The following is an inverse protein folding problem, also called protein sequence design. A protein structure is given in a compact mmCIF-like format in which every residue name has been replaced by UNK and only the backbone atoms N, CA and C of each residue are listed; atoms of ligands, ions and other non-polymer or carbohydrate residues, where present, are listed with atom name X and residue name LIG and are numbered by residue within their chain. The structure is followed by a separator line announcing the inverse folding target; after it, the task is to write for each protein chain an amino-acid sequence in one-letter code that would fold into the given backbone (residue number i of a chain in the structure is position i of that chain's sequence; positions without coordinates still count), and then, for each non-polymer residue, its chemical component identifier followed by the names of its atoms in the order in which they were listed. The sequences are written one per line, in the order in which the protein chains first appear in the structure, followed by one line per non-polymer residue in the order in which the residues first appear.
data_IF_939233801251
#
_entry.id   IF_939233801251
#
_cell.length_a   1.000
_cell.length_b   1.000
_cell.length_c   1.000
_cell.angle_alpha   90.00
_cell.angle_beta   90.00
_cell.angle_gamma   90.00
#
_symmetry.space_group_name_H-M   'P 1'
#
loop_
_entity.id
_entity.type
_entity.pdbx_description
1 polymer ?
#
# COMPACT_ATOMS: atom_id res chain seq x y z
N UNK A 1 27.39 -27.01 13.27
CA UNK A 1 26.93 -26.56 11.72
C UNK A 1 26.56 -25.25 11.97
N UNK A 2 26.72 -24.94 10.29
CA UNK A 2 26.92 -23.63 9.85
C UNK A 2 25.41 -22.82 10.34
N UNK A 3 25.17 -22.11 10.74
CA UNK A 3 23.71 -21.27 11.00
C UNK A 3 22.89 -20.75 9.12
N UNK A 4 21.87 -21.30 8.95
CA UNK A 4 21.43 -21.09 7.43
C UNK A 4 20.11 -20.23 8.17
N UNK A 5 19.54 -19.25 6.68
CA UNK A 5 18.11 -19.05 6.63
C UNK A 5 17.16 -19.52 5.64
N UNK A 6 16.30 -19.85 5.00
CA UNK A 6 15.70 -20.65 4.17
C UNK A 6 14.85 -19.56 3.80
N UNK A 7 14.79 -19.21 2.31
CA UNK A 7 13.79 -18.14 2.07
C UNK A 7 12.81 -18.87 0.87
N UNK A 8 12.01 -19.01 1.16
CA UNK A 8 10.25 -19.52 0.47
C UNK A 8 9.88 -18.64 -0.63
N UNK A 9 9.76 -19.41 -1.66
CA UNK A 9 8.16 -18.40 -2.12
C UNK A 9 6.69 -18.21 -1.25
N UNK A 10 6.07 -17.01 -1.54
CA UNK A 10 4.94 -16.87 -1.18
C UNK A 10 4.39 -16.13 -2.40
N UNK A 11 3.78 -15.06 -2.33
CA UNK A 11 3.43 -14.68 -4.02
C UNK A 11 4.45 -14.25 -4.54
N UNK A 12 5.16 -14.64 -5.38
CA UNK A 12 6.17 -14.72 -6.22
C UNK A 12 6.23 -14.60 -7.72
N UNK A 13 6.26 -14.09 -8.94
CA UNK A 13 6.25 -13.97 -10.59
C UNK A 13 6.81 -15.29 -10.72
N UNK A 14 6.06 -15.84 -11.96
CA UNK A 14 6.17 -17.05 -12.67
C UNK A 14 7.95 -17.08 -13.05
N UNK A 15 8.76 -16.01 -12.94
CA UNK A 15 10.12 -16.33 -13.48
C UNK A 15 10.69 -16.63 -12.54
N UNK A 16 10.59 -16.21 -11.32
CA UNK A 16 11.27 -16.34 -10.00
C UNK A 16 10.67 -17.59 -9.48
N UNK A 17 9.94 -18.23 -9.55
CA UNK A 17 9.20 -19.15 -8.57
C UNK A 17 10.25 -20.31 -9.20
N UNK A 18 10.73 -21.00 -9.82
CA UNK A 18 11.66 -22.19 -9.71
C UNK A 18 12.57 -21.83 -9.02
N UNK A 19 13.15 -20.47 -8.65
CA UNK A 19 14.53 -20.53 -8.06
C UNK A 19 14.56 -20.44 -6.13
N UNK A 20 13.23 -20.91 -6.02
CA UNK A 20 12.93 -21.02 -4.59
C UNK A 20 13.03 -22.72 -4.36
N UNK A 21 12.91 -23.16 -2.86
CA UNK A 21 13.55 -22.32 -1.83
C UNK A 21 15.24 -21.68 -1.71
N UNK A 22 15.64 -20.61 -1.98
CA UNK A 22 17.05 -20.25 -1.28
C UNK A 22 17.55 -20.06 0.49
N UNK A 23 18.92 -20.81 -0.32
CA UNK A 23 19.58 -21.15 1.20
C UNK A 23 20.37 -19.59 1.61
N UNK A 24 20.80 -19.19 2.28
CA UNK A 24 21.77 -17.78 2.79
C UNK A 24 22.50 -18.34 4.03
N UNK A 25 23.50 -18.34 4.04
CA UNK A 25 24.50 -18.20 5.35
C UNK A 25 23.61 -17.07 6.08
N UNK A 26 23.28 -17.78 7.67
CA UNK A 26 22.95 -16.73 8.99
C UNK A 26 24.15 -15.58 9.13
N UNK A 27 23.86 -14.27 9.33
CA UNK A 27 25.38 -13.58 9.35
C UNK A 27 24.57 -12.63 10.68
N UNK A 28 24.72 -12.34 12.15
CA UNK A 28 23.94 -11.65 13.12
C UNK A 28 23.88 -10.20 12.44
N UNK A 29 25.12 -9.52 12.04
CA UNK A 29 25.63 -8.26 11.51
C UNK A 29 24.39 -7.61 10.20
N UNK A 30 24.66 -8.58 8.89
CA UNK A 30 23.83 -8.89 8.11
C UNK A 30 22.37 -8.31 7.79
N UNK A 31 22.20 -6.67 7.65
CA UNK A 31 21.15 -6.43 7.42
C UNK A 31 19.92 -6.88 6.74
N UNK A 32 18.56 -6.76 6.87
CA UNK A 32 17.63 -7.02 5.96
C UNK A 32 17.89 -6.82 4.80
N UNK A 33 18.14 -5.56 4.54
CA UNK A 33 18.86 -4.80 3.11
C UNK A 33 19.67 -5.80 2.67
N UNK A 34 20.69 -6.25 3.42
CA UNK A 34 21.80 -7.41 2.51
C UNK A 34 21.64 -8.39 2.04
N UNK A 35 20.29 -8.89 2.58
CA UNK A 35 19.79 -10.76 2.61
C UNK A 35 18.85 -9.98 1.21
N UNK A 36 18.01 -9.12 0.84
CA UNK A 36 17.43 -8.53 -0.18
C UNK A 36 18.81 -8.32 -1.25
N UNK A 37 19.47 -7.78 -1.46
CA UNK A 37 20.55 -7.55 -2.23
C UNK A 37 20.89 -9.49 -2.47
N UNK A 38 21.28 -10.18 -1.84
CA UNK A 38 21.67 -11.18 -2.13
C UNK A 38 20.81 -12.23 -2.75
N UNK A 39 19.09 -11.87 -2.48
CA UNK A 39 18.28 -12.49 -3.47
C UNK A 39 18.47 -12.20 -4.92
N UNK A 40 18.45 -10.87 -4.76
CA UNK A 40 18.48 -9.82 -6.27
C UNK A 40 19.70 -10.74 -6.92
N UNK A 41 20.99 -11.03 -6.33
CA UNK A 41 21.98 -11.32 -7.21
C UNK A 41 21.52 -13.12 -7.43
N UNK A 42 20.98 -13.66 -6.96
CA UNK A 42 20.47 -14.71 -7.50
C UNK A 42 19.45 -14.84 -8.56
N UNK A 43 18.44 -14.02 -8.36
CA UNK A 43 17.65 -14.14 -9.12
C UNK A 43 17.79 -11.74 -10.09
N UNK A 44 18.52 -11.94 -10.77
CA UNK A 44 18.69 -10.36 -11.11
C UNK A 44 17.00 -10.00 -11.84
N UNK A 45 16.50 -10.54 -12.24
CA UNK A 45 15.31 -10.01 -12.40
C UNK A 45 14.51 -9.60 -11.47
N UNK A 46 14.93 -9.85 -10.06
CA UNK A 46 14.03 -9.52 -8.89
C UNK A 46 14.73 -8.45 -8.03
N UNK A 47 14.46 -7.62 -8.45
CA UNK A 47 14.66 -5.91 -7.79
C UNK A 47 14.66 -5.68 -6.35
N UNK A 48 15.46 -5.61 -5.77
CA UNK A 48 15.13 -5.28 -4.31
C UNK A 48 14.20 -4.70 -4.00
N UNK A 49 13.62 -3.48 -4.26
CA UNK A 49 11.94 -2.91 -4.40
C UNK A 49 10.94 -3.63 -4.40
N UNK A 50 10.81 -4.43 -4.91
CA UNK A 50 9.71 -5.47 -5.15
C UNK A 50 9.79 -7.12 -4.12
N UNK A 51 10.47 -6.80 -3.65
CA UNK A 51 10.97 -7.81 -2.66
C UNK A 51 10.45 -7.22 -1.03
N UNK A 52 9.20 -8.18 -0.49
CA UNK A 52 8.58 -8.09 0.85
C UNK A 52 8.98 -8.85 1.43
N UNK A 53 9.90 -8.65 2.61
CA UNK A 53 9.86 -10.03 2.77
C UNK A 53 9.20 -10.49 4.41
N UNK A 54 8.69 -11.75 5.01
CA UNK A 54 7.60 -12.06 6.31
C UNK A 54 8.50 -13.12 6.46
N UNK A 55 8.79 -13.49 7.97
CA UNK A 55 8.79 -14.21 9.02
C UNK A 55 7.67 -15.34 9.07
N UNK A 56 7.92 -16.75 8.19
CA UNK A 56 6.62 -17.21 8.04
C UNK A 56 5.62 -18.13 9.27
N UNK A 57 7.00 -18.46 10.64
CA UNK A 57 6.31 -18.65 11.70
C UNK A 57 5.48 -17.82 12.40
N UNK A 58 5.71 -16.11 12.23
CA UNK A 58 4.69 -15.54 13.08
C UNK A 58 3.93 -14.08 11.96
N UNK A 59 4.32 -14.55 10.63
CA UNK A 59 3.73 -13.68 9.53
C UNK A 59 3.91 -12.51 9.86
N UNK A 60 5.25 -11.85 10.38
CA UNK A 60 5.65 -10.52 10.67
C UNK A 60 6.27 -10.42 9.50
N UNK A 61 6.09 -9.09 8.94
CA UNK A 61 6.79 -8.38 7.66
C UNK A 61 8.10 -7.88 8.32
N UNK A 62 9.14 -8.04 7.40
CA UNK A 62 10.49 -7.26 7.93
C UNK A 62 10.47 -5.88 7.15
N UNK A 63 10.22 -4.30 7.79
CA UNK A 63 9.76 -3.20 6.70
C UNK A 63 11.12 -2.55 6.88
N UNK A 64 11.79 -2.64 7.81
CA UNK A 64 13.43 -1.78 8.05
C UNK A 64 14.66 -2.29 7.52
N UNK A 65 14.81 -1.88 6.61
CA UNK A 65 16.21 -2.08 6.03
C UNK A 65 17.98 -2.41 6.48
N UNK A 66 17.62 -1.48 7.11
CA UNK A 66 18.57 -1.19 8.02
C UNK A 66 18.91 -1.68 9.26
N UNK A 67 17.87 -2.48 9.89
CA UNK A 67 18.24 -3.46 10.94
C UNK A 67 18.86 -4.54 10.46
N UNK A 68 19.78 -5.06 11.44
CA UNK A 68 20.40 -6.48 11.45
C UNK A 68 19.55 -7.33 11.70
N UNK A 69 19.76 -8.31 10.78
CA UNK A 69 18.58 -9.66 11.12
C UNK A 69 18.48 -9.96 12.62
N UNK A 70 19.14 -9.87 13.70
CA UNK A 70 19.01 -10.37 14.78
C UNK A 70 17.99 -9.43 15.26
N UNK A 71 18.27 -8.05 15.43
CA UNK A 71 17.23 -7.07 16.08
C UNK A 71 15.79 -6.79 15.36
N UNK A 72 16.19 -7.65 14.05
CA UNK A 72 14.57 -7.76 13.34
C UNK A 72 14.12 -8.93 13.83
N UNK A 73 14.22 -9.49 14.79
CA UNK A 73 13.96 -10.45 15.30
C UNK A 73 14.08 -11.95 14.89
N UNK A 74 15.38 -12.15 13.50
CA UNK A 74 15.41 -13.40 12.74
C UNK A 74 16.63 -14.50 13.50
N UNK A 75 16.12 -15.42 13.57
CA UNK A 75 17.11 -16.47 14.45
C UNK A 75 17.55 -17.42 13.37
N UNK A 76 18.61 -18.02 13.34
CA UNK A 76 18.88 -18.91 12.47
C UNK A 76 18.61 -20.17 12.03
N UNK A 77 18.28 -20.73 11.67
CA UNK A 77 17.23 -21.47 10.95
C UNK A 77 15.95 -21.44 10.80
N UNK A 78 15.47 -20.00 10.43
CA UNK A 78 14.13 -19.27 10.52
C UNK A 78 13.89 -19.56 8.95
N UNK A 79 12.64 -19.41 8.70
CA UNK A 79 11.87 -20.01 7.20
C UNK A 79 11.45 -18.00 6.91
N UNK A 80 11.71 -17.39 5.69
CA UNK A 80 11.36 -16.21 5.40
C UNK A 80 10.55 -16.66 4.40
N UNK A 81 9.37 -16.35 3.93
CA UNK A 81 8.44 -15.94 2.88
C UNK A 81 9.11 -14.75 1.93
N UNK A 82 8.87 -14.74 0.94
CA UNK A 82 9.26 -13.48 -0.02
C UNK A 82 7.71 -12.99 -0.82
N UNK A 83 7.42 -12.46 -0.75
CA UNK A 83 6.10 -11.86 -1.35
C UNK A 83 6.69 -10.86 -2.74
N UNK A 84 6.27 -10.49 -3.90
CA UNK A 84 6.23 -9.54 -4.76
C UNK A 84 5.43 -8.39 -4.64
N UNK A 85 5.55 -7.43 -4.82
CA UNK A 85 4.98 -6.37 -4.34
C UNK A 85 4.68 -5.63 -5.99
N UNK A 86 4.59 -6.20 -6.75
CA UNK A 86 4.82 -5.85 -8.41
C UNK A 86 5.47 -4.72 -8.69
N UNK A 87 5.20 -4.48 -10.08
CA UNK A 87 5.58 -3.04 -10.75
C UNK A 87 5.38 -2.36 -10.17
N UNK A 88 6.01 -1.09 -9.67
CA UNK A 88 5.89 -0.15 -9.17
C UNK A 88 6.03 1.13 -10.21
N UNK A 89 4.66 2.03 -10.66
CA UNK A 89 4.54 3.17 -11.19
C UNK A 89 5.95 4.50 -10.43
N UNK A 90 6.81 5.02 -10.80
CA UNK A 90 7.63 5.89 -9.91
C UNK A 90 6.69 7.39 -9.73
N UNK A 91 6.81 7.92 -8.92
CA UNK A 91 6.22 9.21 -8.65
C UNK A 91 6.62 10.60 -10.02
N UNK A 92 7.56 10.06 -10.14
CA UNK A 92 8.16 10.74 -11.23
C UNK A 92 7.04 11.31 -12.42
N UNK A 93 6.16 10.45 -12.77
CA UNK A 93 5.40 9.89 -13.64
C UNK A 93 4.23 10.84 -13.59
N UNK A 94 3.95 11.06 -12.14
CA UNK A 94 2.76 11.52 -11.61
C UNK A 94 3.01 13.05 -11.59
N UNK A 95 4.31 13.68 -11.07
CA UNK A 95 5.02 15.12 -11.37
C UNK A 95 4.87 15.74 -12.69
N UNK A 96 5.07 14.61 -13.71
CA UNK A 96 5.47 15.42 -14.79
C UNK A 96 4.16 15.88 -15.79
N UNK A 97 3.12 14.67 -15.17
CA UNK A 97 1.67 14.90 -15.51
C UNK A 97 1.06 15.91 -15.16
N UNK A 98 1.48 16.67 -13.85
CA UNK A 98 0.78 17.88 -13.07
C UNK A 98 1.70 19.40 -13.90
N UNK A 99 3.36 19.31 -13.71
CA UNK A 99 3.75 20.39 -14.42
C UNK A 99 3.14 20.77 -15.55
N UNK A 100 3.31 19.80 -16.84
CA UNK A 100 2.46 20.38 -18.03
C UNK A 100 1.11 20.79 -18.20
N UNK A 101 0.05 20.22 -16.92
CA UNK A 101 -0.98 20.98 -16.64
C UNK A 101 -1.21 22.29 -16.46
N UNK A 102 -0.11 22.88 -15.31
CA UNK A 102 0.03 23.76 -14.50
C UNK A 102 0.53 24.86 -15.65
N UNK A 103 1.31 24.87 -16.42
CA UNK A 103 1.58 25.74 -17.50
C UNK A 103 1.10 25.92 -18.46
N UNK A 104 -0.24 24.50 -19.19
CA UNK A 104 -1.00 24.67 -20.21
C UNK A 104 -1.54 26.21 -20.72
N UNK A 105 -1.24 26.18 -22.10
CA UNK A 105 -2.57 27.56 -22.69
C UNK A 105 -4.34 27.37 -22.84
N UNK A 106 -3.85 25.91 -22.16
CA UNK A 106 -5.45 25.76 -21.85
C UNK A 106 -6.47 25.38 -20.94
N UNK A 107 -5.43 26.49 -19.81
CA UNK A 107 -5.95 26.38 -18.26
C UNK A 107 -6.13 27.54 -18.29
N UNK A 108 -5.42 28.23 -18.99
CA UNK A 108 -5.51 30.02 -18.45
C UNK A 108 -6.32 31.03 -19.15
N UNK A 109 -7.23 31.17 -18.50
CA UNK A 109 -8.64 32.18 -18.89
C UNK A 109 -9.61 31.34 -18.65
N UNK A 110 -9.93 29.98 -18.39
CA UNK A 110 -10.61 29.18 -17.73
C UNK A 110 -11.16 29.43 -16.24
N UNK A 111 -12.46 28.83 -16.11
CA UNK A 111 -12.98 28.53 -14.22
C UNK A 111 -11.80 27.90 -13.92
N UNK A 112 -10.85 27.15 -14.12
CA UNK A 112 -9.99 26.48 -13.25
C UNK A 112 -8.50 27.62 -13.25
N UNK A 113 -8.35 28.55 -13.83
CA UNK A 113 -7.42 29.97 -13.61
C UNK A 113 -8.22 30.99 -12.26
N UNK A 114 -9.43 30.67 -11.77
CA UNK A 114 -9.98 31.34 -11.12
C UNK A 114 -9.57 31.12 -9.56
N UNK A 115 -9.55 32.23 -8.72
CA UNK A 115 -8.81 32.16 -7.32
C UNK A 115 -9.59 31.48 -6.59
N UNK A 116 -11.52 31.93 -6.80
CA UNK A 116 -12.21 30.69 -6.02
C UNK A 116 -12.33 29.69 -6.16
N UNK A 117 -12.44 29.47 -7.77
CA UNK A 117 -12.10 27.66 -7.99
C UNK A 117 -10.70 26.97 -7.44
N UNK A 118 -9.94 27.39 -7.41
CA UNK A 118 -8.79 27.02 -7.02
C UNK A 118 -8.88 26.74 -5.37
N UNK A 119 -9.00 27.94 -4.97
CA UNK A 119 -9.34 27.57 -3.28
C UNK A 119 -10.84 26.70 -2.90
N UNK A 120 -11.63 26.62 -3.44
CA UNK A 120 -12.44 25.33 -3.38
C UNK A 120 -11.97 24.24 -3.51
N UNK A 121 -11.13 23.87 -4.88
CA UNK A 121 -10.63 22.78 -4.63
C UNK A 121 -9.29 22.28 -3.95
N UNK A 122 -8.67 23.38 -3.41
CA UNK A 122 -8.00 23.23 -1.94
C UNK A 122 -8.17 23.17 -1.01
N UNK A 123 -9.26 23.54 -0.67
CA UNK A 123 -9.94 23.39 0.81
C UNK A 123 -10.88 21.90 0.81
N UNK A 124 -11.23 21.71 -0.15
CA UNK A 124 -12.30 20.20 -0.51
C UNK A 124 -10.81 18.93 -0.64
N UNK A 125 -9.82 19.01 -1.15
CA UNK A 125 -8.64 18.37 -0.86
C UNK A 125 -8.10 18.49 0.30
N UNK A 126 -7.57 19.55 1.24
CA UNK A 126 -7.31 19.42 2.31
C UNK A 126 -8.30 18.68 3.60
N UNK A 127 -9.93 18.63 2.76
CA UNK A 127 -10.59 18.08 4.34
C UNK A 127 -10.47 16.26 3.58
N UNK A 128 -10.43 16.19 2.32
CA UNK A 128 -10.34 14.53 1.93
C UNK A 128 -8.70 13.95 2.51
N UNK A 129 -7.98 14.78 1.91
CA UNK A 129 -6.64 14.76 2.92
C UNK A 129 -6.72 14.78 4.53
N UNK A 130 -7.23 15.76 5.44
CA UNK A 130 -7.38 15.04 6.69
C UNK A 130 -8.02 14.36 7.23
N UNK A 131 -9.36 14.05 6.29
CA UNK A 131 -9.65 12.65 6.60
C UNK A 131 -9.33 11.02 6.08
N UNK A 132 -8.31 11.22 5.42
CA UNK A 132 -7.70 9.80 5.03
C UNK A 132 -6.71 9.55 6.12
N UNK A 133 -6.08 10.98 6.48
CA UNK A 133 -5.22 10.71 7.59
C UNK A 133 -5.56 10.44 8.98
N UNK A 134 -7.29 10.64 9.38
CA UNK A 134 -7.66 10.34 10.50
C UNK A 134 -8.31 9.08 10.48
N UNK A 135 -8.06 8.30 9.31
CA UNK A 135 -8.29 6.92 9.36
C UNK A 135 -6.96 6.14 9.17
N UNK A 136 -6.51 6.71 8.64
CA UNK A 136 -4.89 5.93 8.73
C UNK A 136 -4.65 6.19 10.49
N UNK A 137 -4.39 6.86 10.95
CA UNK A 137 -4.44 7.25 12.61
C UNK A 137 -5.02 5.95 13.53
N UNK A 138 -6.60 5.67 12.91
CA UNK A 138 -7.42 4.91 13.38
C UNK A 138 -6.65 3.10 13.16
N UNK A 139 -6.38 3.31 11.61
CA UNK A 139 -5.37 1.63 11.53
C UNK A 139 -4.41 1.68 12.65
N UNK A 140 -3.62 2.66 12.85
CA UNK A 140 -2.29 2.50 13.47
C UNK A 140 -2.78 1.85 14.94
N UNK A 141 -3.90 2.69 15.63
CA UNK A 141 -4.39 2.78 17.10
C UNK A 141 -4.94 1.18 17.10
N UNK A 142 -5.51 0.75 16.07
CA UNK A 142 -5.40 -1.20 16.62
C UNK A 142 -4.02 -1.91 16.02
N UNK A 143 -2.95 -1.29 15.65
CA UNK A 143 -2.04 -2.59 15.89
C UNK A 143 -1.39 -1.70 17.19
N UNK A 144 -1.13 -2.85 18.46
CA UNK A 144 -0.53 -2.64 19.52
C UNK A 144 0.96 -3.55 19.31
N UNK A 145 1.96 -2.67 19.25
CA UNK A 145 3.47 -3.29 19.23
C UNK A 145 3.69 -5.08 20.05
N UNK A 146 3.97 -6.24 19.09
CA UNK A 146 3.98 -7.56 19.50
C UNK A 146 2.73 -8.37 18.92
N UNK A 147 1.74 -7.28 18.57
CA UNK A 147 0.03 -7.86 18.25
C UNK A 147 -0.24 -8.00 16.66
N UNK A 148 -0.14 -9.88 16.59
CA UNK A 148 -0.62 -9.74 14.68
C UNK A 148 -1.93 -9.99 14.42
N UNK A 149 -2.36 -9.97 15.58
CA UNK A 149 -4.43 -10.02 15.42
C UNK A 149 -4.93 -8.97 14.73
N UNK A 150 -5.78 -8.88 13.78
CA UNK A 150 -6.27 -8.30 12.81
C UNK A 150 -7.53 -7.98 13.90
N UNK A 151 -7.74 -6.59 14.47
CA UNK A 151 -8.86 -6.21 14.95
C UNK A 151 -9.79 -5.39 13.92
N UNK A 152 -11.05 -5.23 14.21
CA UNK A 152 -12.06 -4.29 13.33
C UNK A 152 -11.96 -3.09 13.62
N UNK A 153 -11.81 -2.21 12.79
CA UNK A 153 -11.97 -0.57 12.80
C UNK A 153 -13.54 -0.43 13.11
N UNK A 154 -13.05 1.20 13.67
CA UNK A 154 -14.68 2.15 14.36
C UNK A 154 -14.25 3.36 14.55
N UNK A 155 -15.17 3.63 14.13
CA UNK A 155 -14.99 5.48 14.63
C UNK A 155 -15.71 6.08 12.95
N UNK A 156 -14.71 7.62 12.72
CA UNK A 156 -15.27 7.71 11.45
C UNK A 156 -14.90 7.39 10.38
N UNK A 157 -15.77 7.72 9.39
CA UNK A 157 -15.99 6.69 7.67
C UNK A 157 -16.14 5.39 8.24
N UNK A 158 -15.89 4.97 9.20
CA UNK A 158 -15.68 3.33 9.55
C UNK A 158 -17.52 3.01 9.71
N UNK A 159 -18.47 3.84 10.54
CA UNK A 159 -19.72 3.23 10.21
C UNK A 159 -20.46 3.27 8.73
N UNK A 160 -19.81 4.11 8.24
CA UNK A 160 -20.38 3.69 6.56
C UNK A 160 -19.72 2.44 5.95
N UNK A 161 -18.31 2.52 5.34
CA UNK A 161 -17.36 1.55 4.78
C UNK A 161 -16.49 1.04 5.37
N UNK A 162 -16.20 0.27 4.83
CA UNK A 162 -14.89 -0.64 5.66
C UNK A 162 -13.56 -0.24 4.79
N UNK A 163 -13.08 0.31 4.26
CA UNK A 163 -12.06 1.39 3.41
C UNK A 163 -12.13 2.70 3.34
N UNK A 164 -12.48 3.27 4.52
CA UNK A 164 -13.05 4.63 4.24
C UNK A 164 -11.40 5.54 3.86
N UNK A 165 -10.63 4.71 4.17
CA UNK A 165 -9.25 5.13 3.46
C UNK A 165 -9.27 5.24 2.27
N UNK A 166 -9.55 4.76 1.18
CA UNK A 166 -9.52 4.71 -0.43
C UNK A 166 -10.41 5.10 -0.78
N UNK A 167 -11.80 5.35 0.18
CA UNK A 167 -13.16 6.34 -0.31
C UNK A 167 -12.31 7.72 -0.40
N UNK A 168 -11.88 8.38 0.77
CA UNK A 168 -11.24 9.82 0.91
C UNK A 168 -9.77 10.04 -0.15
N UNK A 169 -9.41 9.37 -0.94
CA UNK A 169 -8.31 8.96 -1.45
C UNK A 169 -8.48 9.29 -2.81
N UNK A 170 -9.43 8.80 -3.47
CA UNK A 170 -10.37 8.95 -4.32
C UNK A 170 -10.80 9.81 -4.90
N UNK A 171 -11.58 10.35 -3.61
CA UNK A 171 -11.67 11.84 -3.84
C UNK A 171 -11.21 12.75 -3.57
N UNK A 172 -10.21 13.06 -2.62
CA UNK A 172 -9.00 13.52 -2.83
C UNK A 172 -8.18 13.97 -4.42
N UNK A 173 -8.46 12.59 -5.19
CA UNK A 173 -7.93 12.23 -6.57
C UNK A 173 -8.70 12.66 -7.49
N UNK A 174 -9.98 12.86 -7.58
CA UNK A 174 -10.80 13.56 -8.32
C UNK A 174 -10.82 14.70 -8.38
N UNK A 175 -10.26 15.38 -7.15
CA UNK A 175 -9.89 17.01 -7.07
C UNK A 175 -8.90 17.36 -8.16
N UNK A 176 -7.78 16.79 -7.58
CA UNK A 176 -6.83 16.43 -8.62
C UNK A 176 -6.69 16.93 -10.28
N UNK A 177 -8.03 15.37 -10.25
CA UNK A 177 -8.45 15.60 -12.03
C UNK A 177 -9.21 16.57 -12.42
N UNK A 178 -9.71 17.21 -11.57
CA UNK A 178 -10.96 18.33 -11.77
C UNK A 178 -9.74 19.93 -11.89
N UNK A 179 -8.69 19.70 -11.38
CA UNK A 179 -7.76 20.74 -11.26
C UNK A 179 -6.64 20.74 -12.77
N UNK A 180 -6.41 19.51 -12.61
CA UNK A 180 -5.07 18.97 -13.91
C UNK A 180 -5.95 19.24 -15.11
N UNK A 181 -7.42 18.86 -15.47
CA UNK A 181 -7.94 18.66 -16.37
C UNK A 181 -7.64 17.62 -17.40
N UNK A 182 -6.41 17.09 -17.53
CA UNK A 182 -5.71 16.29 -18.25
C UNK A 182 -6.00 14.79 -18.24
N UNK A 183 -6.39 14.47 -19.91
CA UNK A 183 -6.63 12.79 -19.86
C UNK A 183 -6.11 11.93 -19.26
N UNK A 184 -4.63 12.09 -18.81
CA UNK A 184 -3.45 11.27 -18.18
C UNK A 184 -3.79 11.52 -16.82
N UNK A 185 -4.39 12.27 -16.44
CA UNK A 185 -4.65 12.27 -14.68
C UNK A 185 -6.17 11.42 -14.52
N UNK A 186 -7.08 11.62 -15.52
CA UNK A 186 -8.17 10.67 -15.38
C UNK A 186 -7.51 9.40 -15.44
N UNK A 187 -6.60 8.68 -16.82
CA UNK A 187 -6.58 7.85 -16.80
C UNK A 187 -5.76 6.81 -15.50
N UNK A 188 -5.03 7.84 -15.05
CA UNK A 188 -4.04 7.53 -13.77
C UNK A 188 -5.42 6.73 -12.38
N UNK A 189 -6.26 8.15 -12.93
CA UNK A 189 -7.31 8.36 -11.17
C UNK A 189 -8.39 6.72 -11.58
N UNK A 190 -8.87 6.48 -12.98
CA UNK A 190 -9.98 5.30 -13.20
C UNK A 190 -8.96 4.27 -12.88
N UNK A 191 -7.23 3.92 -13.27
CA UNK A 191 -6.53 2.81 -12.91
C UNK A 191 -6.84 2.68 -11.61
N UNK A 192 -6.56 3.86 -10.75
CA UNK A 192 -5.63 3.76 -9.40
C UNK A 192 -7.49 2.88 -8.59
N UNK A 193 -8.82 3.77 -8.79
CA UNK A 193 -9.87 3.58 -8.39
C UNK A 193 -10.32 2.28 -8.84
N UNK A 194 -10.06 1.58 -9.92
CA UNK A 194 -10.48 0.18 -10.14
C UNK A 194 -9.28 -0.73 -9.12
N UNK A 195 -8.36 -0.28 -8.99
CA UNK A 195 -7.55 -1.44 -8.36
C UNK A 195 -8.06 -1.09 -6.46
N UNK A 196 -8.13 -0.06 -6.08
CA UNK A 196 -8.65 0.15 -4.86
C UNK A 196 -10.34 -0.62 -4.71
N UNK A 197 -10.99 -0.47 -5.54
CA UNK A 197 -12.36 -0.65 -5.27
C UNK A 197 -12.44 -2.57 -5.07
N UNK A 198 -11.59 -3.46 -5.94
CA UNK A 198 -11.45 -4.35 -5.94
C UNK A 198 -10.28 -4.71 -4.63
N UNK A 199 -9.49 -4.04 -4.23
CA UNK A 199 -8.88 -4.28 -2.85
C UNK A 199 -9.66 -4.00 -1.98
N UNK A 200 -10.90 -3.14 -1.76
CA UNK A 200 -11.80 -2.66 -0.53
C UNK A 200 -13.09 -3.94 -0.38
N UNK A 201 -13.44 -4.33 -1.85
CA UNK A 201 -14.29 -5.69 -1.79
C UNK A 201 -14.24 -6.91 -1.01
N UNK A 202 -12.20 -6.80 -1.93
CA UNK A 202 -11.68 -8.33 -0.92
C UNK A 202 -11.26 -7.79 0.63
N UNK A 203 -10.97 -7.08 1.04
CA UNK A 203 -10.90 -6.31 2.08
C UNK A 203 -12.67 -6.88 3.46
N UNK A 204 -13.77 -6.28 2.62
CA UNK A 204 -14.59 -6.30 3.15
C UNK A 204 -15.30 -7.74 3.21
N UNK A 205 -15.03 -8.71 2.54
CA UNK A 205 -15.46 -9.99 2.44
C UNK A 205 -14.69 -10.32 3.40
N UNK A 206 -13.13 -10.43 3.81
CA UNK A 206 -12.47 -11.17 4.39
C UNK A 206 -12.97 -10.38 5.93
N UNK A 207 -13.45 -9.20 6.30
CA UNK A 207 -13.67 -8.50 7.34
C UNK A 207 -14.58 -9.18 7.58
N UNK A 208 -16.16 -9.69 6.91
CA UNK A 208 -17.07 -10.33 6.50
C UNK A 208 -17.16 -11.72 7.38
N UNK A 209 -16.35 -12.19 7.09
CA UNK A 209 -15.97 -13.54 7.41
C UNK A 209 -15.42 -13.91 8.80
N UNK A 210 -14.28 -13.18 8.78
CA UNK A 210 -13.25 -12.86 10.24
C UNK A 210 -14.38 -12.51 11.30
N UNK A 211 -15.22 -11.67 10.99
CA UNK A 211 -15.89 -11.24 12.22
C UNK A 211 -17.38 -11.20 12.18
N UNK A 212 -18.10 -12.44 11.75
CA UNK A 212 -19.57 -12.62 11.62
C UNK A 212 -20.15 -12.27 12.29
N UNK A 213 -20.01 -12.50 13.75
CA UNK A 213 -21.17 -11.96 14.88
C UNK A 213 -21.42 -10.90 14.89
N UNK A 214 -19.92 -9.52 14.95
CA UNK A 214 -19.81 -8.86 15.11
C UNK A 214 -19.73 -7.61 14.16
N UNK A 215 -19.48 -8.20 12.83
CA UNK A 215 -19.43 -7.16 11.72
C UNK A 215 -20.76 -6.17 11.85
N UNK A 216 -20.77 -5.15 11.57
CA UNK A 216 -21.81 -4.18 11.68
C UNK A 216 -23.00 -4.37 10.28
N UNK A 217 -24.19 -4.73 10.30
CA UNK A 217 -24.85 -4.98 8.82
C UNK A 217 -24.40 -4.02 8.09
N UNK A 218 -24.89 -2.66 8.29
CA UNK A 218 -25.27 -1.71 7.26
C UNK A 218 -23.75 -1.33 6.32
N UNK A 219 -22.97 -1.46 6.75
CA UNK A 219 -21.52 -1.30 6.42
C UNK A 219 -21.03 -1.98 5.05
N UNK A 220 -20.98 -0.70 4.42
CA UNK A 220 -20.36 -0.86 2.31
C UNK A 220 -19.15 -1.53 2.72
N UNK A 221 -18.70 -1.64 1.28
CA UNK A 221 -16.88 -1.75 0.89
C UNK A 221 -16.11 -0.58 0.81
N UNK A 222 -16.53 0.35 0.18
CA UNK A 222 -16.13 2.06 -0.40
C UNK A 222 -16.97 2.61 -0.60
N UNK A 223 -17.95 2.34 -1.42
CA UNK A 223 -18.73 3.81 -1.60
C UNK A 223 -19.81 3.39 -0.45
N UNK A 224 -20.42 5.01 0.24
CA UNK A 224 -21.67 4.42 1.02
C UNK A 224 -23.04 3.97 0.29
N UNK A 225 -23.44 3.49 0.80
CA UNK A 225 -24.69 3.19 0.61
C UNK A 225 -25.03 1.93 -1.13
N UNK A 226 -23.99 2.26 -1.79
CA UNK A 226 -23.87 1.55 -2.88
C UNK A 226 -23.16 0.34 -2.99
N UNK A 227 -21.91 0.74 -2.30
CA UNK A 227 -21.18 -0.70 -2.49
C UNK A 227 -19.71 -0.84 -1.44
#
# INVERSE_FOLDING_TARGET
MTPIITVSAGKVPDFAYPSFPLTFLYSPRDTVGHLKTKIQVKIRRFYKTRQHLVIKSSQRPLLDETLTLQEAGVNAWDELEVIDLGPQLPWRFAMLVEYYSATSPYINGTVRDSTAFLWICVLAWAFFQISNLSTHLTFRSLRRPGDITKALPFGYGFGWVSCPNYLFEMLAWSVICLLSGNLAAWLFFTAGAFQMTRLALKKHRSYKKKFEKSYPRGRKAIFPFVL
#
